data_IF_272721308273
#
_entry.id   IF_272721308273
#
_cell.length_a   1.000
_cell.length_b   1.000
_cell.length_c   1.000
_cell.angle_alpha   90.00
_cell.angle_beta   90.00
_cell.angle_gamma   90.00
#
_symmetry.space_group_name_H-M   'P 1'
#
loop_
_entity.id
_entity.type
_entity.pdbx_description
1 polymer ?
#
# COMPACT_ATOMS: atom_id res chain seq x y z
N UNK A 1 -108.96 -15.63 40.49
CA UNK A 1 -108.48 -15.73 39.38
C UNK A 1 -109.41 -17.14 38.73
N UNK A 2 -109.30 -16.84 37.34
CA UNK A 2 -109.91 -17.80 36.37
C UNK A 2 -109.36 -19.34 35.63
N UNK A 3 -109.87 -20.42 35.42
CA UNK A 3 -109.34 -21.32 34.81
C UNK A 3 -109.09 -21.72 33.78
N UNK A 4 -107.66 -22.29 32.81
CA UNK A 4 -107.88 -22.45 31.51
C UNK A 4 -108.06 -23.64 30.85
N UNK A 5 -108.31 -23.65 29.77
CA UNK A 5 -108.54 -25.32 29.34
C UNK A 5 -107.43 -26.08 27.99
N UNK A 6 -107.80 -26.73 27.43
CA UNK A 6 -106.94 -28.07 26.86
C UNK A 6 -106.41 -27.78 25.62
N UNK A 7 -107.44 -27.11 24.61
CA UNK A 7 -107.59 -26.91 23.03
C UNK A 7 -106.59 -25.93 22.82
N UNK A 8 -106.05 -24.18 23.83
CA UNK A 8 -105.34 -23.49 23.35
C UNK A 8 -104.13 -23.94 23.84
N UNK A 9 -103.99 -24.75 24.86
CA UNK A 9 -102.71 -25.43 25.50
C UNK A 9 -102.14 -26.03 24.34
N UNK A 10 -102.68 -26.54 23.75
CA UNK A 10 -102.12 -27.57 22.21
C UNK A 10 -101.49 -26.52 21.23
N UNK A 11 -102.83 -25.59 20.61
CA UNK A 11 -102.04 -24.82 19.39
C UNK A 11 -100.83 -24.00 19.76
N UNK A 12 -100.58 -23.03 21.17
CA UNK A 12 -99.20 -22.75 21.74
C UNK A 12 -98.15 -23.52 21.25
N UNK A 13 -98.73 -25.12 21.67
CA UNK A 13 -97.75 -26.01 22.00
C UNK A 13 -97.13 -26.41 20.39
N UNK A 14 -97.79 -26.36 19.18
CA UNK A 14 -97.08 -26.79 18.36
C UNK A 14 -95.99 -25.52 17.34
N UNK A 15 -96.68 -24.41 18.03
CA UNK A 15 -96.18 -23.26 17.19
C UNK A 15 -94.21 -23.30 18.03
N UNK A 16 -94.69 -23.04 19.16
CA UNK A 16 -93.25 -23.73 20.22
C UNK A 16 -92.03 -24.20 19.86
N UNK A 17 -92.57 -25.95 18.74
CA UNK A 17 -92.00 -27.05 18.55
C UNK A 17 -91.25 -26.42 17.40
N UNK A 18 -91.93 -26.10 16.04
CA UNK A 18 -91.46 -25.82 14.49
C UNK A 18 -90.56 -24.87 14.56
N UNK A 19 -89.95 -24.16 15.62
CA UNK A 19 -88.80 -22.76 15.36
C UNK A 19 -87.25 -23.29 15.94
N UNK A 20 -87.07 -24.39 16.57
CA UNK A 20 -86.10 -24.52 17.15
C UNK A 20 -84.88 -23.76 18.12
N UNK A 21 -84.18 -23.83 18.13
CA UNK A 21 -82.96 -23.62 19.16
C UNK A 21 -81.91 -22.40 17.83
N UNK A 22 -81.73 -21.35 17.99
CA UNK A 22 -80.50 -20.47 17.33
C UNK A 22 -79.41 -20.42 17.92
N UNK A 23 -78.36 -20.60 17.91
CA UNK A 23 -76.60 -20.27 18.66
C UNK A 23 -76.22 -19.52 17.51
N UNK A 24 -76.02 -17.94 17.30
CA UNK A 24 -75.34 -17.12 17.10
C UNK A 24 -73.89 -17.57 17.73
N UNK A 25 -72.73 -17.43 16.42
CA UNK A 25 -70.93 -17.81 16.92
C UNK A 25 -70.57 -16.10 17.09
N UNK A 26 -69.72 -16.46 17.56
CA UNK A 26 -69.22 -14.05 17.14
C UNK A 26 -68.69 -14.08 15.94
N UNK A 27 -68.68 -15.44 14.86
CA UNK A 27 -69.03 -14.83 13.50
C UNK A 27 -70.36 -14.26 12.76
N UNK A 28 -71.19 -14.27 13.57
CA UNK A 28 -72.80 -13.65 13.36
C UNK A 28 -73.50 -14.76 12.55
N UNK A 29 -72.92 -16.10 12.34
CA UNK A 29 -73.69 -17.37 11.92
C UNK A 29 -74.35 -17.72 12.81
N UNK A 30 -75.37 -18.70 12.32
CA UNK A 30 -76.02 -19.37 13.35
C UNK A 30 -76.67 -20.54 13.31
N UNK A 31 -76.76 -21.34 14.26
CA UNK A 31 -76.90 -22.62 14.01
C UNK A 31 -78.63 -23.25 14.38
N UNK A 32 -79.21 -23.69 14.16
CA UNK A 32 -80.62 -23.90 14.34
C UNK A 32 -80.53 -24.75 14.22
N UNK A 33 -80.93 -25.40 15.71
CA UNK A 33 -80.44 -26.96 16.14
C UNK A 33 -82.02 -26.99 16.23
N UNK A 34 -83.06 -27.72 15.87
CA UNK A 34 -84.24 -27.88 16.05
C UNK A 34 -84.76 -28.56 17.26
N UNK A 35 -85.42 -28.19 17.63
CA UNK A 35 -86.16 -29.38 19.04
C UNK A 35 -86.37 -30.74 18.91
N UNK A 36 -85.25 -31.02 20.18
CA UNK A 36 -84.57 -32.32 20.28
C UNK A 36 -83.52 -32.60 19.81
N UNK A 37 -82.47 -32.26 18.95
CA UNK A 37 -81.24 -32.44 17.81
C UNK A 37 -79.98 -31.76 18.88
N UNK A 38 -78.63 -32.31 18.69
CA UNK A 38 -77.75 -32.40 19.83
C UNK A 38 -76.88 -31.53 19.00
N UNK A 39 -75.96 -30.48 19.86
CA UNK A 39 -74.86 -29.56 19.73
C UNK A 39 -73.78 -30.47 20.25
N UNK A 40 -72.42 -30.41 19.46
CA UNK A 40 -71.10 -30.66 19.70
C UNK A 40 -69.95 -29.76 19.84
N UNK A 41 -69.09 -29.69 20.79
CA UNK A 41 -67.94 -28.73 21.27
C UNK A 41 -66.86 -29.43 21.36
N UNK A 42 -65.68 -29.46 20.64
CA UNK A 42 -64.45 -29.95 20.84
C UNK A 42 -63.04 -29.02 20.68
N UNK A 43 -61.98 -29.32 21.68
CA UNK A 43 -60.94 -28.80 21.75
C UNK A 43 -59.40 -29.40 21.10
N UNK A 44 -59.80 -30.49 19.96
CA UNK A 44 -58.63 -31.36 19.55
C UNK A 44 -57.59 -32.31 20.22
N UNK A 45 -57.15 -32.01 21.48
CA UNK A 45 -56.50 -32.80 22.75
C UNK A 45 -57.75 -33.90 22.91
N UNK A 46 -56.88 -35.24 22.61
CA UNK A 46 -58.10 -35.82 22.87
C UNK A 46 -57.90 -36.99 24.46
N UNK A 47 -56.15 -36.91 24.45
CA UNK A 47 -55.67 -37.39 25.82
C UNK A 47 -55.90 -36.10 26.69
N UNK A 48 -57.08 -36.83 27.43
CA UNK A 48 -57.36 -36.07 28.80
C UNK A 48 -55.69 -35.26 29.42
N UNK A 49 -55.13 -36.39 29.77
CA UNK A 49 -54.02 -35.84 30.79
C UNK A 49 -52.91 -34.80 30.19
N UNK A 50 -53.44 -34.45 28.89
CA UNK A 50 -52.59 -33.67 27.76
C UNK A 50 -53.31 -32.21 28.37
N UNK A 51 -54.75 -31.96 28.64
CA UNK A 51 -55.16 -30.88 28.34
C UNK A 51 -55.54 -29.98 30.02
N UNK A 52 -55.09 -28.67 29.72
CA UNK A 52 -55.45 -27.62 30.53
C UNK A 52 -56.49 -27.31 31.34
N UNK A 53 -56.72 -27.44 32.21
CA UNK A 53 -57.88 -27.30 32.76
C UNK A 53 -58.11 -25.72 33.43
N UNK A 54 -59.25 -25.08 33.36
CA UNK A 54 -59.50 -23.85 33.93
C UNK A 54 -59.17 -22.63 33.29
N UNK A 55 -58.09 -22.96 32.14
CA UNK A 55 -57.86 -21.41 31.00
C UNK A 55 -58.97 -20.89 29.99
N UNK A 56 -59.89 -21.58 30.38
CA UNK A 56 -61.27 -21.25 29.52
C UNK A 56 -62.44 -21.04 30.09
N UNK A 57 -62.66 -19.47 30.53
CA UNK A 57 -63.94 -19.18 31.01
C UNK A 57 -65.44 -18.81 29.93
N UNK A 58 -66.19 -19.45 30.97
CA UNK A 58 -67.70 -19.20 29.56
C UNK A 58 -68.57 -17.99 30.89
N UNK A 59 -68.72 -16.60 30.66
CA UNK A 59 -69.35 -16.09 31.46
C UNK A 59 -71.08 -15.25 30.20
N UNK A 60 -72.13 -15.04 30.91
CA UNK A 60 -73.10 -14.19 30.42
C UNK A 60 -72.54 -12.76 29.24
N UNK A 61 -72.62 -12.79 28.54
CA UNK A 61 -72.84 -11.52 27.34
C UNK A 61 -73.97 -11.36 26.71
N UNK A 62 -74.67 -9.76 27.41
CA UNK A 62 -75.97 -9.30 26.78
C UNK A 62 -77.14 -10.56 27.35
N UNK A 63 -78.31 -10.19 26.95
CA UNK A 63 -79.26 -10.77 27.21
C UNK A 63 -79.47 -12.43 26.53
N UNK A 64 -78.88 -12.63 26.04
CA UNK A 64 -78.91 -14.41 25.21
C UNK A 64 -77.71 -15.12 24.91
N UNK A 65 -76.46 -14.26 25.21
CA UNK A 65 -75.57 -14.74 24.81
C UNK A 65 -74.41 -15.00 26.04
N UNK A 66 -73.42 -16.22 25.85
CA UNK A 66 -72.22 -16.46 26.59
C UNK A 66 -71.06 -15.68 25.82
N UNK A 67 -70.00 -15.21 26.39
CA UNK A 67 -68.61 -15.31 25.64
C UNK A 67 -67.54 -16.57 26.25
N UNK A 68 -67.19 -17.28 25.78
CA UNK A 68 -65.79 -17.90 25.84
C UNK A 68 -64.67 -17.14 25.44
N UNK A 69 -64.13 -16.57 26.81
CA UNK A 69 -62.90 -16.07 26.77
C UNK A 69 -61.51 -16.82 27.22
N UNK A 70 -60.39 -16.94 25.87
CA UNK A 70 -58.90 -17.38 26.86
C UNK A 70 -58.99 -16.65 28.33
N UNK A 71 -58.76 -17.31 29.25
CA UNK A 71 -58.42 -16.46 30.13
C UNK A 71 -57.32 -15.74 29.93
N UNK A 72 -57.39 -14.56 30.57
CA UNK A 72 -56.18 -13.74 30.04
C UNK A 72 -55.20 -14.14 30.88
N UNK A 73 -55.00 -15.31 31.22
CA UNK A 73 -53.96 -15.82 32.00
C UNK A 73 -53.74 -17.63 32.07
N UNK A 74 -53.04 -17.69 31.30
CA UNK A 74 -52.97 -19.76 30.34
C UNK A 74 -52.26 -20.60 31.54
N UNK A 75 -52.68 -21.45 32.13
CA UNK A 75 -52.41 -22.55 33.45
C UNK A 75 -52.49 -23.69 32.40
N UNK A 76 -50.87 -24.52 33.22
CA UNK A 76 -50.87 -25.85 33.27
C UNK A 76 -50.77 -26.38 31.73
N UNK A 77 -50.06 -25.77 30.74
CA UNK A 77 -49.06 -25.88 29.38
C UNK A 77 -47.64 -26.25 29.92
N UNK A 78 -46.99 -27.56 28.88
CA UNK A 78 -46.24 -27.67 29.36
C UNK A 78 -44.93 -27.22 28.40
N UNK A 79 -45.32 -26.55 27.22
CA UNK A 79 -44.63 -26.05 26.71
C UNK A 79 -45.24 -24.70 26.01
N UNK A 80 -44.89 -23.30 26.98
CA UNK A 80 -45.40 -21.98 25.88
C UNK A 80 -44.08 -21.76 25.23
N UNK A 81 -43.81 -22.04 24.14
CA UNK A 81 -43.39 -21.80 22.50
C UNK A 81 -42.91 -19.91 23.02
N UNK A 82 -42.36 -19.67 23.52
CA UNK A 82 -42.32 -17.99 23.40
C UNK A 82 -41.41 -17.60 24.57
N UNK A 83 -40.37 -17.94 25.58
CA UNK A 83 -39.20 -17.69 25.43
C UNK A 83 -38.84 -16.18 26.49
N UNK A 84 -37.26 -15.48 26.42
CA UNK A 84 -37.42 -14.11 26.54
C UNK A 84 -37.75 -13.44 25.58
N UNK A 85 -38.90 -13.53 24.53
CA UNK A 85 -39.30 -12.89 23.73
C UNK A 85 -40.78 -12.26 23.98
N UNK A 86 -40.81 -10.89 23.79
CA UNK A 86 -41.74 -9.92 24.17
C UNK A 86 -42.38 -9.64 22.13
N UNK A 87 -43.05 -10.18 22.12
CA UNK A 87 -44.20 -9.97 20.83
C UNK A 87 -45.36 -9.38 20.59
N UNK A 88 -44.99 -7.93 20.52
CA UNK A 88 -46.28 -6.70 20.95
C UNK A 88 -46.19 -5.90 19.41
N UNK A 89 -47.13 -4.82 19.58
CA UNK A 89 -46.68 -3.87 18.34
C UNK A 89 -45.18 -2.80 17.68
N UNK A 90 -44.56 -3.15 19.01
CA UNK A 90 -43.00 -2.94 18.31
C UNK A 90 -42.33 -3.82 17.66
N UNK A 91 -42.58 -5.14 17.66
CA UNK A 91 -42.02 -5.89 17.09
C UNK A 91 -41.68 -7.18 18.08
N UNK A 92 -40.69 -8.19 18.01
CA UNK A 92 -40.15 -9.36 18.22
C UNK A 92 -38.84 -8.51 19.62
N UNK A 93 -38.83 -8.83 20.39
CA UNK A 93 -37.44 -8.56 21.07
C UNK A 93 -37.26 -10.04 22.87
N UNK A 94 -36.06 -10.41 22.13
CA UNK A 94 -35.57 -11.38 22.98
C UNK A 94 -34.91 -10.62 23.71
N UNK A 95 -34.91 -10.53 25.00
CA UNK A 95 -33.85 -9.53 25.86
C UNK A 95 -32.77 -11.05 26.52
N UNK A 96 -31.36 -11.03 26.11
CA UNK A 96 -31.11 -11.68 27.21
C UNK A 96 -30.32 -11.40 28.38
N UNK A 97 -30.10 -12.05 29.69
CA UNK A 97 -29.84 -11.56 30.84
C UNK A 97 -28.77 -10.79 30.94
N UNK A 98 -28.33 -10.04 32.04
CA UNK A 98 -27.38 -9.17 32.66
C UNK A 98 -26.10 -9.90 31.97
N UNK A 99 -25.29 -9.02 30.74
CA UNK A 99 -24.36 -9.55 30.47
C UNK A 99 -24.00 -10.46 29.07
N UNK A 100 -25.23 -10.58 28.68
CA UNK A 100 -25.14 -10.95 27.28
C UNK A 100 -25.99 -10.16 26.54
N UNK A 101 -26.23 -10.72 24.78
CA UNK A 101 -26.78 -9.32 23.95
C UNK A 101 -28.07 -10.17 23.57
N UNK A 102 -28.97 -9.62 23.91
CA UNK A 102 -30.50 -9.43 23.82
C UNK A 102 -30.35 -9.28 21.75
N UNK A 103 -31.52 -9.95 21.36
CA UNK A 103 -31.97 -9.47 20.07
C UNK A 103 -32.90 -9.03 20.16
N UNK A 104 -33.10 -7.73 19.17
CA UNK A 104 -34.45 -6.57 19.06
C UNK A 104 -34.88 -7.11 17.30
N UNK A 105 -36.33 -7.64 17.13
CA UNK A 105 -36.41 -6.78 15.77
C UNK A 105 -37.38 -6.41 15.32
N UNK A 106 -37.52 -4.85 15.04
CA UNK A 106 -38.49 -3.85 15.33
C UNK A 106 -38.53 -3.16 13.91
N UNK A 107 -39.49 -2.35 13.52
CA UNK A 107 -39.33 -1.52 12.44
C UNK A 107 -38.45 -0.68 11.91
N UNK A 108 -37.30 -0.70 13.32
CA UNK A 108 -35.96 0.18 12.86
C UNK A 108 -34.82 -0.43 12.70
N UNK A 109 -35.08 -2.29 12.79
CA UNK A 109 -34.11 -3.00 12.27
C UNK A 109 -34.23 -4.28 13.19
N UNK A 110 -32.73 -4.86 12.72
CA UNK A 110 -32.18 -5.90 13.52
C UNK A 110 -30.97 -5.26 14.87
N UNK A 111 -31.19 -5.52 16.17
CA UNK A 111 -30.15 -5.34 16.58
C UNK A 111 -29.70 -6.17 17.52
N UNK A 112 -28.46 -6.49 17.83
CA UNK A 112 -27.92 -7.68 18.65
C UNK A 112 -26.89 -7.07 19.56
N UNK A 113 -27.18 -6.17 21.06
CA UNK A 113 -26.90 -6.09 21.67
C UNK A 113 -26.60 -6.36 22.84
N UNK A 114 -25.99 -5.81 23.91
CA UNK A 114 -26.04 -5.76 25.20
C UNK A 114 -26.11 -4.50 25.59
N UNK A 115 -27.21 -4.96 26.68
CA UNK A 115 -27.71 -3.74 27.61
C UNK A 115 -26.68 -2.92 27.80
N UNK A 116 -26.51 -1.60 27.40
CA UNK A 116 -25.62 -0.35 27.72
C UNK A 116 -24.33 -0.17 26.90
N UNK A 117 -24.15 -1.19 26.47
CA UNK A 117 -23.02 -1.56 25.17
C UNK A 117 -23.21 -1.21 24.05
N UNK A 118 -23.18 0.27 23.87
CA UNK A 118 -23.30 0.71 22.34
C UNK A 118 -22.13 0.58 21.20
N UNK A 119 -21.13 -0.15 21.99
CA UNK A 119 -19.68 0.17 21.35
C UNK A 119 -19.92 -1.45 20.54
N UNK A 120 -20.07 -2.42 21.03
CA UNK A 120 -20.16 -3.71 20.25
C UNK A 120 -21.33 -4.31 19.92
N UNK A 121 -22.25 -3.40 19.48
CA UNK A 121 -23.73 -3.74 18.84
C UNK A 121 -23.37 -4.11 17.42
N UNK A 122 -24.14 -5.76 17.21
CA UNK A 122 -24.32 -5.86 15.43
C UNK A 122 -25.90 -5.15 15.30
N UNK A 123 -25.76 -4.10 14.17
CA UNK A 123 -26.71 -3.26 13.83
C UNK A 123 -27.11 -3.52 12.36
N UNK A 124 -28.22 -3.66 11.83
CA UNK A 124 -28.51 -4.15 10.38
C UNK A 124 -29.92 -3.14 10.44
N UNK A 125 -29.95 -2.22 9.70
CA UNK A 125 -30.78 -1.00 9.36
C UNK A 125 -30.88 -0.70 7.68
N UNK A 126 -31.73 -0.19 7.71
CA UNK A 126 -31.82 0.51 5.73
C UNK A 126 -30.61 1.16 5.71
N UNK A 127 -30.10 1.73 6.21
CA UNK A 127 -28.56 2.34 5.95
C UNK A 127 -27.27 2.05 6.55
N UNK A 128 -27.52 1.00 7.44
CA UNK A 128 -26.27 0.21 7.96
C UNK A 128 -25.62 -0.87 8.50
N UNK A 129 -24.96 -1.59 8.01
CA UNK A 129 -24.60 -2.72 8.72
C UNK A 129 -23.04 -2.65 9.47
N UNK A 130 -23.47 -2.34 11.00
CA UNK A 130 -22.05 -2.60 12.11
C UNK A 130 -21.98 -3.91 12.64
N UNK A 131 -21.04 -4.50 12.76
CA UNK A 131 -20.44 -5.80 13.52
C UNK A 131 -19.90 -5.37 14.54
N UNK A 132 -20.02 -4.21 15.30
CA UNK A 132 -19.53 -3.95 16.45
C UNK A 132 -18.30 -4.05 16.79
N UNK A 133 -17.72 -3.85 16.02
CA UNK A 133 -15.75 -4.06 16.03
C UNK A 133 -15.91 -6.00 15.66
N UNK A 134 -17.06 -6.71 15.64
CA UNK A 134 -16.49 -7.56 16.10
C UNK A 134 -15.50 -8.18 14.46
N UNK A 135 -14.99 -9.31 14.53
CA UNK A 135 -14.39 -10.13 13.14
C UNK A 135 -15.29 -10.96 12.71
N UNK A 136 -15.55 -10.37 11.41
CA UNK A 136 -16.05 -11.64 10.24
C UNK A 136 -15.20 -12.42 9.62
N UNK A 137 -15.50 -13.87 10.07
CA UNK A 137 -14.85 -14.75 9.39
C UNK A 137 -15.80 -15.22 8.45
N UNK A 138 -14.99 -16.34 7.70
CA UNK A 138 -15.47 -17.28 6.53
C UNK A 138 -15.79 -16.36 5.25
N UNK A 139 -15.39 -15.47 5.57
CA UNK A 139 -15.40 -14.41 4.05
C UNK A 139 -14.92 -15.24 3.08
N UNK A 140 -15.41 -15.63 2.33
CA UNK A 140 -15.12 -16.17 0.67
C UNK A 140 -14.75 -14.92 -0.15
N UNK A 141 -13.86 -15.78 -1.25
CA UNK A 141 -13.35 -14.78 -1.73
C UNK A 141 -13.59 -13.56 -2.60
N UNK A 142 -13.80 -12.34 -2.09
CA UNK A 142 -14.69 -11.41 -3.55
C UNK A 142 -14.22 -11.49 -5.01
N UNK A 143 -15.52 -11.59 -5.81
CA UNK A 143 -15.51 -11.67 -7.11
C UNK A 143 -15.87 -10.70 -8.32
N UNK A 144 -16.56 -9.78 -7.55
CA UNK A 144 -17.36 -8.62 -7.70
C UNK A 144 -17.03 -7.07 -7.25
N UNK A 145 -16.69 -6.53 -7.63
CA UNK A 145 -16.17 -4.58 -7.77
C UNK A 145 -17.36 -4.51 -6.03
N UNK A 146 -18.24 -4.72 -6.14
CA UNK A 146 -18.95 -4.65 -4.43
C UNK A 146 -18.63 -5.73 -3.46
N UNK A 147 -18.00 -6.63 -3.74
CA UNK A 147 -17.81 -7.62 -2.32
C UNK A 147 -16.90 -7.03 -1.56
N UNK A 148 -16.68 -8.14 -0.18
CA UNK A 148 -15.94 -7.87 0.59
C UNK A 148 -14.98 -8.80 0.02
N UNK A 149 -13.63 -7.92 0.99
CA UNK A 149 -12.68 -8.49 0.55
C UNK A 149 -11.85 -9.19 1.80
N UNK A 150 -11.46 -10.46 1.41
CA UNK A 150 -10.97 -11.20 2.99
C UNK A 150 -9.55 -10.99 2.70
N UNK A 151 -8.74 -11.42 3.86
CA UNK A 151 -7.52 -10.98 4.08
C UNK A 151 -6.23 -11.95 3.22
N UNK A 152 -6.66 -12.79 3.03
CA UNK A 152 -6.07 -13.54 1.87
C UNK A 152 -6.09 -12.60 0.34
N UNK A 153 -7.09 -12.11 -0.07
CA UNK A 153 -6.72 -11.45 -0.89
C UNK A 153 -5.94 -10.73 -0.94
N UNK A 154 -5.95 -9.46 0.45
CA UNK A 154 -5.53 -8.21 0.78
C UNK A 154 -3.77 -8.97 0.87
N UNK A 155 -3.69 -9.74 1.48
CA UNK A 155 -1.96 -10.50 1.80
C UNK A 155 -1.62 -10.65 0.23
N UNK A 156 -2.21 -11.14 -0.47
CA UNK A 156 -1.53 -11.32 -2.00
C UNK A 156 -1.41 -9.83 -2.97
N UNK A 157 -2.14 -9.03 -2.33
CA UNK A 157 -1.68 -7.55 -3.33
C UNK A 157 -0.93 -6.61 -2.42
N UNK A 158 -0.41 -6.92 -1.08
CA UNK A 158 0.35 -6.30 -0.31
C UNK A 158 1.75 -6.98 -0.42
N UNK A 159 1.71 -8.62 -0.79
CA UNK A 159 3.26 -9.44 -1.45
C UNK A 159 3.37 -8.64 -2.70
N UNK A 160 2.78 -8.03 -3.89
CA UNK A 160 3.22 -7.81 -5.12
C UNK A 160 3.57 -6.56 -4.58
N UNK A 161 3.02 -5.71 -3.61
CA UNK A 161 3.27 -4.39 -3.89
C UNK A 161 5.17 -4.31 -3.26
N UNK A 162 5.06 -5.35 -2.05
CA UNK A 162 6.27 -5.37 -1.23
C UNK A 162 7.52 -6.10 -2.23
N UNK A 163 6.96 -6.37 -3.30
CA UNK A 163 8.27 -7.36 -4.08
C UNK A 163 8.41 -5.94 -4.90
N UNK A 164 7.49 -5.01 -5.56
CA UNK A 164 7.70 -3.73 -6.09
C UNK A 164 8.68 -2.89 -5.67
N UNK A 165 8.18 -2.75 -4.39
CA UNK A 165 9.37 -2.29 -3.13
C UNK A 165 11.06 -2.41 -3.56
N UNK A 166 10.96 -3.87 -3.31
CA UNK A 166 12.20 -4.39 -3.04
C UNK A 166 12.91 -4.09 -4.21
N UNK A 167 12.71 -4.77 -5.39
CA UNK A 167 12.86 -3.95 -6.50
C UNK A 167 13.47 -2.48 -7.03
N UNK A 168 12.08 -1.63 -6.44
CA UNK A 168 12.73 -0.48 -6.84
C UNK A 168 13.90 -0.29 -5.62
N UNK A 169 14.14 -0.46 -4.42
CA UNK A 169 15.38 -0.39 -3.54
C UNK A 169 16.18 -1.08 -4.41
N UNK A 170 16.25 -2.10 -4.54
CA UNK A 170 17.77 -2.64 -5.30
C UNK A 170 17.81 -1.77 -6.87
N UNK A 171 17.45 -0.91 -7.02
CA UNK A 171 17.10 -0.68 -8.23
C UNK A 171 17.73 0.64 -7.88
N UNK A 172 17.35 1.23 -7.08
CA UNK A 172 17.83 2.93 -6.42
C UNK A 172 19.15 2.72 -5.87
N UNK A 173 19.34 1.46 -5.25
CA UNK A 173 20.78 1.41 -4.74
C UNK A 173 22.13 1.47 -5.89
N UNK A 174 21.66 0.57 -7.40
CA UNK A 174 22.66 0.30 -8.13
C UNK A 174 23.00 1.54 -8.95
N UNK A 175 21.48 2.34 -9.27
CA UNK A 175 21.61 4.05 -9.88
C UNK A 175 22.61 4.74 -8.78
N UNK A 176 22.43 4.53 -7.22
CA UNK A 176 22.94 5.79 -6.56
C UNK A 176 25.16 4.98 -7.10
N UNK A 177 25.02 3.49 -7.26
CA UNK A 177 26.73 2.92 -7.49
C UNK A 177 26.99 3.59 -8.64
N UNK A 178 25.85 3.32 -9.78
CA UNK A 178 26.41 3.99 -10.90
C UNK A 178 26.51 5.83 -11.08
N UNK A 179 25.70 6.44 -10.55
CA UNK A 179 25.92 7.52 -10.36
C UNK A 179 27.02 8.17 -9.58
N UNK A 180 27.72 7.65 -8.27
CA UNK A 180 29.00 7.63 -7.78
C UNK A 180 30.60 7.38 -8.47
N UNK A 181 30.32 6.38 -9.29
CA UNK A 181 31.14 5.89 -10.72
C UNK A 181 31.25 6.33 -11.73
N UNK A 182 30.41 7.11 -12.31
CA UNK A 182 30.33 8.55 -12.99
C UNK A 182 30.95 9.84 -12.62
N UNK A 183 30.81 10.08 -11.02
CA UNK A 183 31.14 11.14 -10.38
C UNK A 183 32.77 11.07 -10.19
N UNK A 184 33.54 9.84 -10.27
CA UNK A 184 34.40 9.35 -10.19
C UNK A 184 35.43 9.76 -11.75
N UNK A 185 34.67 9.83 -12.64
CA UNK A 185 35.41 9.92 -13.87
C UNK A 185 36.13 11.46 -13.86
N UNK A 186 36.71 11.67 -13.80
CA UNK A 186 38.28 12.94 -14.32
C UNK A 186 39.08 12.78 -15.16
N UNK A 187 38.93 13.91 -15.75
CA UNK A 187 39.95 14.07 -17.41
C UNK A 187 41.29 14.33 -16.69
N UNK A 188 42.51 14.17 -17.67
CA UNK A 188 43.69 14.66 -17.36
C UNK A 188 43.93 16.29 -17.29
N UNK A 189 44.87 16.82 -16.92
CA UNK A 189 44.97 18.21 -17.58
C UNK A 189 44.63 18.87 -18.94
N UNK A 190 44.38 19.90 -19.22
CA UNK A 190 44.93 19.99 -20.80
C UNK A 190 45.78 20.03 -21.41
N UNK A 191 46.17 19.13 -22.68
CA UNK A 191 47.08 19.06 -23.70
C UNK A 191 46.92 19.34 -24.56
N UNK A 192 47.32 20.73 -25.51
CA UNK A 192 47.06 21.04 -26.86
C UNK A 192 47.60 19.95 -28.10
N UNK A 193 48.34 19.21 -28.07
CA UNK A 193 49.31 17.89 -28.57
C UNK A 193 47.63 16.61 -28.19
N UNK A 194 46.91 16.40 -27.24
CA UNK A 194 46.23 15.37 -26.68
C UNK A 194 44.56 15.59 -25.98
N UNK A 195 43.39 16.16 -27.00
CA UNK A 195 42.80 16.73 -26.81
C UNK A 195 41.46 16.06 -26.20
N UNK A 196 41.76 14.21 -26.46
CA UNK A 196 40.67 13.42 -26.18
C UNK A 196 41.35 12.19 -25.50
N UNK A 197 40.43 12.39 -24.01
CA UNK A 197 40.80 11.74 -22.56
C UNK A 197 39.94 10.95 -22.55
N UNK A 198 40.55 9.45 -22.18
CA UNK A 198 39.29 8.85 -21.02
C UNK A 198 39.48 8.53 -20.16
N UNK A 199 38.83 8.29 -19.19
CA UNK A 199 38.70 7.78 -17.69
C UNK A 199 37.75 6.64 -17.33
N UNK A 200 37.97 5.97 -16.11
CA UNK A 200 37.71 4.24 -15.81
C UNK A 200 36.80 4.74 -13.88
N UNK A 201 35.87 4.72 -13.64
CA UNK A 201 35.52 5.43 -12.09
C UNK A 201 34.61 3.91 -11.57
N UNK A 202 34.98 3.74 -10.25
CA UNK A 202 33.99 2.60 -9.57
C UNK A 202 33.21 2.94 -8.83
N UNK A 203 32.15 2.90 -8.24
CA UNK A 203 31.26 3.73 -6.89
C UNK A 203 30.41 2.45 -6.92
N UNK A 204 30.31 2.50 -5.41
CA UNK A 204 29.38 1.86 -4.53
C UNK A 204 28.69 2.66 -3.68
N UNK A 205 27.54 2.43 -3.78
CA UNK A 205 26.42 2.90 -2.84
C UNK A 205 25.71 1.65 -2.35
N UNK A 206 25.10 1.51 -0.75
CA UNK A 206 24.75 0.35 -0.02
C UNK A 206 25.19 -0.45 -0.13
N UNK A 207 24.40 -1.65 -1.17
CA UNK A 207 24.66 -3.18 -1.24
C UNK A 207 25.09 -3.11 -2.94
N UNK A 208 25.56 -2.28 -3.71
CA UNK A 208 25.39 -2.45 -5.10
C UNK A 208 26.58 -1.43 -5.26
N UNK A 209 27.22 -2.09 -6.56
CA UNK A 209 28.57 -1.72 -7.09
C UNK A 209 28.51 -1.45 -8.55
N UNK A 210 28.78 -0.07 -9.07
CA UNK A 210 29.12 0.34 -10.32
C UNK A 210 30.29 0.53 -11.11
N UNK A 211 30.85 0.39 -12.55
CA UNK A 211 31.84 1.07 -13.12
C UNK A 211 31.63 2.00 -13.95
N UNK A 212 32.20 2.58 -14.38
CA UNK A 212 31.75 3.80 -15.48
C UNK A 212 33.42 3.81 -15.99
N UNK A 213 33.03 4.46 -17.62
CA UNK A 213 33.85 4.93 -18.80
C UNK A 213 33.30 6.12 -18.89
N UNK A 214 34.34 7.29 -19.16
CA UNK A 214 33.87 8.36 -19.89
C UNK A 214 35.08 8.62 -20.71
N UNK A 215 34.71 9.34 -21.36
CA UNK A 215 35.12 10.46 -22.95
C UNK A 215 35.01 11.66 -22.51
N UNK A 216 36.29 12.56 -23.13
CA UNK A 216 36.54 13.81 -22.47
C UNK A 216 37.34 14.33 -24.27
N UNK A 217 36.48 15.30 -24.46
CA UNK A 217 37.56 16.34 -25.71
C UNK A 217 37.49 17.80 -25.31
N UNK A 218 38.72 18.30 -25.42
CA UNK A 218 39.33 19.41 -24.60
C UNK A 218 39.68 19.92 -26.59
N UNK A 219 38.71 20.82 -26.82
CA UNK A 219 39.15 21.55 -28.31
C UNK A 219 40.78 22.90 -27.94
N UNK A 220 39.93 23.40 -26.37
CA UNK A 220 40.90 24.48 -25.99
C UNK A 220 41.24 24.45 -24.31
N UNK A 221 41.60 25.41 -23.64
CA UNK A 221 41.57 25.40 -22.01
C UNK A 221 40.25 25.81 -21.67
N UNK A 222 39.59 26.16 -22.30
CA UNK A 222 38.39 27.29 -21.93
C UNK A 222 37.20 26.31 -22.34
N UNK A 223 37.11 25.29 -23.25
CA UNK A 223 35.48 24.68 -23.25
C UNK A 223 36.31 23.12 -23.33
N UNK A 224 35.17 22.24 -22.29
CA UNK A 224 35.56 20.93 -22.53
C UNK A 224 33.83 19.93 -22.13
N UNK A 225 34.06 19.27 -23.02
CA UNK A 225 33.13 18.17 -24.06
C UNK A 225 33.32 17.49 -23.00
N UNK A 226 32.15 16.67 -22.16
CA UNK A 226 32.23 14.91 -21.96
C UNK A 226 30.99 14.05 -22.18
N UNK A 227 30.90 13.02 -22.22
CA UNK A 227 30.51 11.76 -22.39
C UNK A 227 31.13 10.77 -21.36
N UNK A 228 29.83 9.76 -20.74
CA UNK A 228 30.32 8.62 -19.86
C UNK A 228 29.06 7.78 -19.42
N UNK A 229 29.02 6.82 -19.57
CA UNK A 229 28.69 5.32 -18.90
C UNK A 229 29.07 4.55 -18.07
N UNK A 230 27.88 4.27 -17.17
CA UNK A 230 27.93 3.31 -15.76
C UNK A 230 27.38 1.96 -16.27
N UNK A 231 28.13 0.85 -15.55
CA UNK A 231 27.35 -0.60 -16.14
C UNK A 231 27.51 -1.21 -14.69
N UNK A 232 27.05 -2.24 -13.79
CA UNK A 232 27.06 -2.69 -12.87
C UNK A 232 25.72 -2.82 -12.30
N UNK A 233 26.18 -4.09 -11.67
CA UNK A 233 24.48 -4.55 -11.37
C UNK A 233 23.08 -4.96 -11.89
N UNK A 234 22.89 -4.03 -12.82
CA UNK A 234 21.92 -4.37 -14.05
C UNK A 234 21.27 -2.94 -13.90
N UNK A 235 21.72 -1.99 -13.87
CA UNK A 235 21.42 -0.47 -14.85
C UNK A 235 22.51 -0.07 -15.09
N UNK A 236 22.04 0.58 -16.51
CA UNK A 236 22.91 1.05 -17.45
C UNK A 236 22.67 2.63 -17.22
N UNK A 237 23.98 3.30 -17.07
CA UNK A 237 23.49 4.81 -17.10
C UNK A 237 24.37 5.98 -18.47
N UNK A 238 24.00 6.88 -18.79
CA UNK A 238 24.33 7.54 -19.55
C UNK A 238 24.58 8.98 -19.00
N UNK A 239 25.61 10.04 -19.17
CA UNK A 239 25.72 11.78 -18.81
C UNK A 239 26.70 12.08 -20.04
N UNK A 240 26.14 13.29 -20.43
CA UNK A 240 27.12 14.27 -21.24
C UNK A 240 26.72 15.46 -20.85
N UNK A 241 27.46 15.81 -21.11
CA UNK A 241 27.98 18.11 -20.57
C UNK A 241 28.82 18.64 -21.11
N UNK A 242 29.10 20.27 -20.79
CA UNK A 242 29.37 20.96 -21.47
C UNK A 242 30.26 21.84 -20.17
N UNK A 243 31.64 22.01 -20.24
CA UNK A 243 32.25 23.03 -19.37
C UNK A 243 32.74 24.54 -20.13
N UNK A 244 32.36 25.35 -19.53
CA UNK A 244 33.47 26.50 -20.40
C UNK A 244 33.79 27.26 -18.96
N UNK A 245 34.68 27.64 -19.67
CA UNK A 245 35.99 29.29 -18.46
C UNK A 245 35.74 30.66 -19.06
N UNK A 246 34.83 30.97 -17.94
CA UNK A 246 34.22 32.86 -18.36
C UNK A 246 35.53 33.73 -17.77
N UNK A 247 37.10 33.50 -17.23
CA UNK A 247 37.71 34.49 -16.81
C UNK A 247 38.53 34.22 -18.39
N UNK A 248 38.79 35.73 -17.75
CA UNK A 248 39.73 36.31 -19.50
C UNK A 248 41.16 36.27 -19.41
N UNK A 249 41.56 35.91 -17.92
CA UNK A 249 43.00 35.86 -18.22
C UNK A 249 43.80 34.43 -17.80
N UNK A 250 43.54 33.34 -18.44
CA UNK A 250 43.66 32.33 -18.03
C UNK A 250 44.43 31.47 -19.69
N UNK A 251 44.32 32.68 -20.77
CA UNK A 251 44.97 32.25 -21.78
C UNK A 251 46.35 32.92 -22.07
N UNK A 252 46.88 34.20 -21.50
CA UNK A 252 47.91 34.65 -21.34
C UNK A 252 49.41 34.48 -21.38
N UNK A 253 49.60 33.64 -20.04
CA UNK A 253 50.64 33.54 -19.43
C UNK A 253 51.13 31.63 -19.21
N UNK A 254 50.51 31.10 -19.21
CA UNK A 254 50.59 29.53 -18.82
C UNK A 254 50.69 28.96 -19.84
N UNK A 255 52.37 28.38 -20.03
CA UNK A 255 53.18 27.79 -21.16
C UNK A 255 52.00 26.34 -20.73
N UNK A 256 51.70 25.09 -21.01
CA UNK A 256 51.24 23.95 -21.18
C UNK A 256 53.09 23.66 -20.15
N UNK A 257 52.31 22.45 -19.45
CA UNK A 257 53.33 21.91 -18.86
C UNK A 257 54.15 21.19 -19.57
N UNK A 258 53.47 20.62 -20.77
CA UNK A 258 54.27 19.82 -21.82
C UNK A 258 55.08 21.09 -22.96
N UNK A 259 54.63 22.17 -22.90
CA UNK A 259 55.49 23.21 -24.04
C UNK A 259 56.46 23.86 -22.74
N UNK A 260 56.02 23.71 -21.34
CA UNK A 260 57.78 23.83 -20.44
C UNK A 260 58.43 22.69 -20.57
N UNK A 261 57.99 21.63 -20.46
CA UNK A 261 58.74 20.24 -20.20
C UNK A 261 59.43 19.89 -21.83
N UNK A 262 59.16 20.19 -23.13
CA UNK A 262 59.81 20.38 -24.01
C UNK A 262 61.41 21.62 -23.82
N UNK A 263 60.59 22.61 -23.80
CA UNK A 263 61.35 23.94 -23.54
C UNK A 263 62.96 23.44 -22.36
N UNK A 264 62.11 22.76 -21.77
CA UNK A 264 63.64 22.48 -20.52
C UNK A 264 64.21 21.41 -21.20
N UNK A 265 63.80 20.35 -21.72
CA UNK A 265 64.75 19.38 -22.74
C UNK A 265 65.46 19.93 -23.66
N UNK A 266 64.91 20.90 -24.65
CA UNK A 266 65.46 21.71 -25.30
C UNK A 266 66.73 22.77 -24.86
N UNK A 267 66.23 23.45 -23.86
CA UNK A 267 67.16 23.86 -22.99
C UNK A 267 68.79 23.42 -22.07
N UNK A 268 68.21 21.40 -21.92
CA UNK A 268 69.40 20.44 -21.50
C UNK A 268 70.32 20.05 -22.91
N UNK A 269 69.48 20.24 -23.92
CA UNK A 269 69.93 19.71 -25.03
C UNK A 269 70.95 21.27 -25.67
N UNK A 270 70.57 22.37 -25.30
CA UNK A 270 70.95 23.51 -25.65
C UNK A 270 72.59 23.85 -24.62
N UNK A 271 72.37 23.47 -23.54
CA UNK A 271 73.16 23.23 -22.72
C UNK A 271 74.66 22.29 -22.58
N UNK A 272 74.14 21.00 -23.16
CA UNK A 272 74.82 19.94 -23.73
C UNK A 272 75.33 20.07 -24.47
N UNK A 273 75.13 21.09 -25.92
CA UNK A 273 76.13 21.53 -27.10
C UNK A 273 76.84 22.78 -26.76
N UNK A 274 76.63 23.52 -25.91
CA UNK A 274 77.34 24.37 -25.16
C UNK A 274 78.88 24.23 -24.59
N UNK A 275 78.32 23.02 -23.64
CA UNK A 275 78.98 22.52 -22.84
C UNK A 275 80.44 21.52 -24.05
N UNK A 276 79.81 21.33 -25.20
CA UNK A 276 80.92 20.70 -26.33
C UNK A 276 81.73 21.57 -27.11
N UNK A 277 81.07 22.75 -27.13
CA UNK A 277 81.57 23.81 -28.15
C UNK A 277 82.61 24.77 -27.24
N UNK A 278 82.23 24.50 -25.64
CA UNK A 278 83.58 25.23 -24.67
C UNK A 278 84.51 24.50 -24.60
N UNK A 279 84.37 23.37 -24.74
CA UNK A 279 85.68 22.25 -24.54
C UNK A 279 86.38 22.30 -25.70
N UNK A 280 85.40 22.52 -26.92
CA UNK A 280 86.24 22.93 -28.23
C UNK A 280 87.04 24.08 -28.52
N UNK A 281 86.22 25.05 -28.06
CA UNK A 281 86.81 26.52 -28.14
C UNK A 281 88.32 26.48 -26.70
N UNK A 282 88.21 25.54 -25.71
CA UNK A 282 89.18 25.00 -24.71
C UNK A 282 90.69 24.70 -25.78
N UNK A 283 90.01 23.71 -26.40
CA UNK A 283 91.16 23.21 -27.28
C UNK A 283 91.51 23.75 -28.30
N UNK A 284 90.70 24.36 -28.78
CA UNK A 284 91.54 25.59 -30.03
C UNK A 284 92.20 26.27 -28.90
N UNK A 285 92.16 26.95 -28.08
CA UNK A 285 92.81 27.63 -27.44
C UNK A 285 94.32 26.85 -26.85
N UNK A 286 93.93 26.34 -26.58
CA UNK A 286 95.39 24.72 -25.85
C UNK A 286 96.57 24.53 -27.63
N UNK A 287 95.61 24.84 -28.77
CA UNK A 287 96.30 24.60 -29.79
C UNK A 287 96.91 25.31 -30.42
N UNK A 288 96.06 27.15 -29.88
CA UNK A 288 96.84 28.72 -30.20
C UNK A 288 97.91 28.67 -29.04
N UNK A 289 97.67 28.16 -28.14
CA UNK A 289 98.75 27.97 -26.88
C UNK A 289 100.04 27.53 -27.86
N UNK A 290 99.86 26.04 -28.32
CA UNK A 290 101.17 25.32 -28.72
C UNK A 290 101.67 25.66 -29.41
N UNK A 291 100.80 26.21 -31.02
CA UNK A 291 101.28 27.39 -31.49
C UNK A 291 102.10 28.40 -31.42
N UNK A 292 101.93 29.13 -30.21
CA UNK A 292 102.47 30.35 -30.01
C UNK A 292 104.09 29.60 -29.70
N UNK A 293 103.99 28.74 -28.64
CA UNK A 293 105.53 28.02 -28.13
C UNK A 293 106.34 27.63 -29.04
N UNK A 294 105.58 27.37 -30.05
CA UNK A 294 106.75 26.62 -31.34
C UNK A 294 106.88 28.20 -32.46
N UNK A 295 106.18 29.24 -32.05
CA UNK A 295 106.74 30.15 -32.87
C UNK A 295 107.31 30.79 -31.88
N UNK A 296 107.36 31.18 -30.63
CA UNK A 296 108.69 31.30 -29.69
C UNK A 296 109.72 31.05 -29.39
N UNK A 297 109.66 29.29 -29.91
CA UNK A 297 110.73 28.56 -29.94
C UNK A 297 111.50 28.84 -31.39
N UNK A 298 110.92 29.05 -32.34
CA UNK A 298 111.44 29.17 -34.07
C UNK A 298 112.50 30.83 -33.86
N UNK A 299 111.28 31.95 -33.03
CA UNK A 299 111.75 33.00 -32.89
C UNK A 299 113.34 32.92 -32.11
N UNK A 300 113.43 32.15 -31.01
CA UNK A 300 114.49 31.82 -30.18
C UNK A 300 115.50 31.03 -30.92
N UNK A 301 115.24 30.34 -31.99
CA UNK A 301 116.59 29.68 -32.70
C UNK A 301 116.95 30.90 -33.93
N UNK A 302 116.04 31.35 -34.77
CA UNK A 302 116.48 32.32 -35.42
C UNK A 302 117.03 33.40 -34.53
N UNK A 303 117.02 33.81 -33.28
CA UNK A 303 117.82 35.01 -32.65
C UNK A 303 119.16 34.43 -32.18
N UNK A 304 119.53 32.70 -32.09
CA UNK A 304 120.49 32.41 -31.97
C UNK A 304 121.27 32.05 -33.20
N UNK A 305 120.82 31.94 -34.30
CA UNK A 305 121.48 31.74 -35.68
C UNK A 305 122.08 33.56 -36.19
N UNK A 306 121.33 34.30 -35.65
CA UNK A 306 121.52 35.88 -36.06
C UNK A 306 122.58 36.41 -34.99
N UNK A 307 122.53 35.44 -33.93
CA UNK A 307 124.01 35.81 -32.91
C UNK A 307 125.42 35.01 -33.27
N UNK A 308 125.26 33.37 -33.77
CA UNK A 308 126.12 32.75 -34.72
C UNK A 308 126.59 33.34 -35.91
N UNK A 309 126.38 34.84 -36.79
CA UNK A 309 126.68 35.56 -37.68
C UNK A 309 127.29 36.79 -37.28
N UNK A 310 127.83 37.34 -36.07
CA UNK A 310 128.76 38.02 -35.16
C UNK A 310 129.85 37.59 -35.38
#
# INVERSE_FOLDING_TARGET
>A
GNAANIGDVKAIAGQAVAGGRVFAGDDGGSVTVGIGETLQLTGGQTDTSKLTTGNIGVVKDGAAGLSIRLSNELTGLDSVSAGNSTMNTDGFTVRNGSGAAGTSVTGSGITIAKEGDGTHAVEISNSNVSVGGQQIHDVAAGTAATDAVNVGQLGGAMENVSNAIGRLGSRVDRVGAGSAALAALHPLEYDPDDKLNFAAGFGHYRSANAAAIGAFFQPDERVRLNLGGSMGGGENMLNAGITFSLDPVRGTNLKSRTALTREVRQLRTDNQTLREDNQKVHEQLAAMSDQLNKLSALVEKLSAEAAAKQ
#
